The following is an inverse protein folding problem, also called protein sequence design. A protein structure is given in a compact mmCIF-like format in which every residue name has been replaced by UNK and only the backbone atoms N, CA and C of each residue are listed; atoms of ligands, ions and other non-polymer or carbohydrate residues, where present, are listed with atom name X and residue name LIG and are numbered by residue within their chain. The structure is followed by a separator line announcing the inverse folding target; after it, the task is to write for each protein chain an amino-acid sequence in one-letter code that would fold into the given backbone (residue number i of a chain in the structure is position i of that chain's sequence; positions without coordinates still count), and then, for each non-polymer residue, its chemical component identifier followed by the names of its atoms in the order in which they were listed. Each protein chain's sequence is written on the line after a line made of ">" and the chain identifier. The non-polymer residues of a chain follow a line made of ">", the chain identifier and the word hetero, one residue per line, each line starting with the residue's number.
data_IF_439350909144
#
_entry.id   IF_439350909144
#
_cell.length_a   1.000
_cell.length_b   1.000
_cell.length_c   1.000
_cell.angle_alpha   90.00
_cell.angle_beta   90.00
_cell.angle_gamma   90.00
#
_symmetry.space_group_name_H-M   'P 1'
#
loop_
_entity.id
_entity.type
_entity.pdbx_description
1 polymer ?
#
# COMPACT_ATOMS: atom_id res chain seq x y z
N UNK A 1 -4.12 -52.05 -30.05
CA UNK A 1 -4.69 -51.57 -29.43
C UNK A 1 -3.19 -50.92 -28.89
N UNK A 2 -3.31 -49.19 -29.15
CA UNK A 2 -2.21 -48.35 -28.89
C UNK A 2 -3.21 -47.11 -28.50
N UNK A 3 -2.29 -46.76 -26.96
CA UNK A 3 -3.24 -45.55 -26.65
C UNK A 3 -2.45 -44.37 -27.03
N UNK A 4 -3.42 -43.08 -26.90
CA UNK A 4 -2.65 -42.14 -27.87
C UNK A 4 -1.77 -41.61 -26.88
N UNK A 5 -0.64 -40.94 -27.02
CA UNK A 5 0.24 -39.92 -26.47
C UNK A 5 -0.59 -38.26 -26.51
N UNK A 6 -1.14 -37.76 -25.21
CA UNK A 6 -1.01 -36.27 -24.93
C UNK A 6 0.03 -35.71 -25.05
N UNK A 7 0.36 -35.70 -26.22
CA UNK A 7 1.58 -33.82 -26.59
C UNK A 7 1.51 -33.05 -25.73
N UNK A 8 1.54 -32.37 -24.05
CA UNK A 8 1.75 -30.82 -23.22
C UNK A 8 2.45 -30.19 -23.70
N UNK A 9 2.29 -29.71 -25.15
CA UNK A 9 3.09 -28.42 -25.64
C UNK A 9 2.42 -27.47 -24.84
N UNK A 10 3.19 -26.80 -23.74
CA UNK A 10 3.16 -25.64 -22.64
C UNK A 10 3.65 -24.36 -23.98
N UNK A 11 2.67 -23.42 -24.91
CA UNK A 11 2.67 -22.37 -25.66
C UNK A 11 4.02 -21.81 -24.91
N UNK A 12 4.38 -20.93 -25.41
CA UNK A 12 5.18 -19.81 -24.60
C UNK A 12 4.40 -18.72 -23.91
N UNK A 13 5.26 -18.79 -22.53
CA UNK A 13 4.16 -17.71 -21.79
C UNK A 13 3.62 -16.45 -22.57
N UNK A 14 2.77 -15.99 -21.81
CA UNK A 14 2.25 -14.30 -22.42
C UNK A 14 3.12 -13.91 -21.18
N UNK A 15 4.22 -12.76 -21.98
CA UNK A 15 4.93 -11.93 -21.08
C UNK A 15 4.12 -11.18 -20.12
N UNK A 16 5.18 -11.28 -19.14
CA UNK A 16 4.51 -10.49 -18.12
C UNK A 16 4.28 -9.30 -18.05
N UNK A 17 3.03 -8.45 -18.48
CA UNK A 17 2.59 -7.05 -18.65
C UNK A 17 3.78 -6.71 -17.88
N UNK A 18 4.19 -5.59 -18.56
CA UNK A 18 5.32 -4.62 -17.70
C UNK A 18 5.38 -3.99 -16.53
N UNK A 19 4.19 -3.98 -16.12
CA UNK A 19 3.22 -3.60 -15.30
C UNK A 19 2.92 -4.55 -13.98
N UNK A 20 4.11 -5.66 -13.67
CA UNK A 20 4.04 -6.50 -12.67
C UNK A 20 4.16 -6.68 -11.04
N UNK A 21 3.80 -5.78 -10.44
CA UNK A 21 4.28 -5.89 -8.67
C UNK A 21 4.27 -6.85 -8.19
N UNK A 22 5.88 -7.19 -7.83
CA UNK A 22 6.69 -8.13 -6.75
C UNK A 22 6.35 -7.58 -5.36
N UNK A 23 5.81 -6.83 -4.90
CA UNK A 23 5.47 -6.37 -3.70
C UNK A 23 5.15 -5.24 -2.98
N UNK A 24 4.14 -4.91 -2.44
CA UNK A 24 3.55 -3.52 -1.66
C UNK A 24 4.24 -3.26 -0.55
N UNK A 25 4.59 -2.18 -1.28
CA UNK A 25 6.05 -1.42 -0.62
C UNK A 25 5.68 -0.86 0.86
N UNK A 26 4.74 0.55 -0.09
CA UNK A 26 4.59 1.42 1.11
C UNK A 26 3.09 2.17 0.88
N UNK A 27 2.45 2.90 2.47
CA UNK A 27 1.42 3.87 2.17
C UNK A 27 2.37 4.82 2.31
N UNK A 28 1.46 6.02 1.41
CA UNK A 28 2.25 7.47 1.57
C UNK A 28 1.12 7.95 1.64
N UNK A 29 1.29 9.06 2.81
CA UNK A 29 0.40 10.11 3.28
C UNK A 29 0.65 11.59 3.34
N UNK A 30 0.38 11.86 3.09
CA UNK A 30 0.18 13.89 3.36
C UNK A 30 -0.63 14.32 5.02
N UNK A 31 0.38 14.51 5.69
CA UNK A 31 -0.33 15.10 6.79
C UNK A 31 -0.01 16.72 7.38
N UNK A 32 -0.19 17.49 7.96
CA UNK A 32 -0.22 18.52 8.48
C UNK A 32 0.93 18.64 9.08
N UNK A 33 1.43 17.66 10.35
CA UNK A 33 2.34 17.39 11.13
C UNK A 33 1.98 16.01 11.39
N UNK A 34 3.07 15.34 10.65
CA UNK A 34 3.66 13.88 11.06
C UNK A 34 4.02 13.67 12.04
N UNK A 35 4.24 14.35 13.02
CA UNK A 35 5.32 14.01 14.30
C UNK A 35 4.77 13.33 15.24
N UNK A 36 3.00 13.73 15.67
CA UNK A 36 2.69 13.04 16.34
C UNK A 36 1.91 11.29 16.08
N UNK A 37 2.29 11.25 14.02
CA UNK A 37 1.79 9.76 13.99
C UNK A 37 3.36 8.78 14.27
N UNK A 38 4.22 9.01 13.69
CA UNK A 38 5.86 9.02 13.71
C UNK A 38 5.30 8.23 15.51
N UNK A 39 5.26 9.15 16.18
CA UNK A 39 5.48 8.66 17.92
C UNK A 39 4.69 7.39 18.25
N UNK A 40 3.12 7.93 17.66
CA UNK A 40 2.41 6.39 17.87
C UNK A 40 2.50 4.97 17.17
N UNK A 41 3.06 5.36 15.61
CA UNK A 41 3.71 4.28 15.23
C UNK A 41 5.41 3.73 16.34
N UNK A 42 5.88 4.41 16.39
CA UNK A 42 7.08 4.10 17.33
C UNK A 42 7.19 3.06 18.56
N UNK A 43 6.52 4.47 19.55
CA UNK A 43 6.13 4.18 20.83
C UNK A 43 5.49 2.72 21.23
N UNK A 44 4.12 3.04 20.33
CA UNK A 44 2.67 1.65 20.78
C UNK A 44 3.08 0.46 19.72
N UNK A 45 3.51 1.13 18.31
CA UNK A 45 3.69 0.36 17.16
C UNK A 45 4.82 -0.61 16.71
N UNK A 46 5.94 -0.59 17.72
CA UNK A 46 7.05 -1.59 17.21
C UNK A 46 7.60 -1.11 16.02
N UNK A 47 7.49 0.05 15.62
CA UNK A 47 8.04 0.22 14.23
C UNK A 47 9.32 1.13 14.62
N UNK A 48 9.81 1.56 14.08
CA UNK A 48 11.11 2.77 14.02
C UNK A 48 11.16 3.67 12.69
N UNK A 49 11.75 4.71 12.86
CA UNK A 49 12.24 5.65 11.93
C UNK A 49 13.18 4.83 10.67
N UNK A 50 12.98 4.51 9.65
CA UNK A 50 13.88 3.97 8.78
C UNK A 50 15.10 4.84 8.29
N UNK A 51 14.20 6.41 7.59
CA UNK A 51 14.40 7.27 6.79
C UNK A 51 13.78 8.63 7.15
N UNK A 52 14.12 9.94 7.65
CA UNK A 52 13.58 11.06 7.42
C UNK A 52 14.75 12.08 6.71
N UNK A 53 13.97 13.20 6.21
CA UNK A 53 14.11 14.30 5.68
C UNK A 53 13.31 15.51 6.50
N UNK A 54 13.85 16.76 5.37
CA UNK A 54 12.96 17.88 6.18
C UNK A 54 11.20 17.81 6.09
N UNK A 55 11.42 16.89 4.38
CA UNK A 55 9.91 17.11 4.22
C UNK A 55 9.00 15.42 4.49
N UNK A 56 9.76 14.77 4.57
CA UNK A 56 9.27 13.23 4.85
C UNK A 56 10.10 12.89 6.25
N UNK A 57 8.55 11.55 6.40
CA UNK A 57 9.46 10.40 7.57
C UNK A 57 8.90 8.94 7.02
N UNK A 58 9.59 8.03 6.85
CA UNK A 58 9.60 7.02 6.82
C UNK A 58 9.35 5.83 7.59
N UNK A 59 8.78 5.34 8.06
CA UNK A 59 8.81 4.21 9.46
C UNK A 59 7.55 2.88 9.25
N UNK A 60 8.51 1.79 9.16
CA UNK A 60 8.03 0.42 10.04
C UNK A 60 8.93 -0.48 10.73
N UNK A 61 8.47 -1.29 10.70
CA UNK A 61 8.87 -2.67 11.43
C UNK A 61 10.21 -3.19 11.37
N UNK A 62 10.26 -3.33 9.95
CA UNK A 62 11.41 -3.93 8.86
C UNK A 62 11.50 -3.31 7.85
N UNK A 63 12.73 -2.77 6.98
CA UNK A 63 12.48 -1.37 6.23
C UNK A 63 12.78 -2.49 4.32
N UNK A 64 12.70 -4.01 4.60
CA UNK A 64 12.35 -4.68 3.47
C UNK A 64 10.99 -4.84 3.37
N UNK A 65 10.25 -4.86 4.43
CA UNK A 65 8.38 -5.11 4.75
C UNK A 65 7.67 -3.99 4.22
N UNK A 66 6.15 -3.74 4.48
CA UNK A 66 5.58 -2.62 4.46
C UNK A 66 5.96 -1.34 5.32
N UNK A 67 5.55 -0.61 4.60
CA UNK A 67 5.46 0.56 5.25
C UNK A 67 4.93 1.96 5.71
N UNK A 68 4.89 2.68 6.43
CA UNK A 68 4.11 4.14 6.42
C UNK A 68 5.01 5.18 5.72
N UNK A 69 4.81 6.11 4.56
CA UNK A 69 5.28 7.68 4.34
C UNK A 69 4.57 8.53 4.66
N UNK A 70 5.31 9.65 5.88
CA UNK A 70 4.58 10.40 6.34
C UNK A 70 5.19 11.72 5.00
N UNK A 71 4.44 12.62 4.73
CA UNK A 71 5.49 14.33 3.90
C UNK A 71 4.22 14.54 4.28
N UNK A 72 4.83 16.08 4.67
CA UNK A 72 4.33 17.37 5.22
C UNK A 72 3.57 18.00 3.90
N UNK A 73 2.38 18.65 4.49
CA UNK A 73 1.57 19.15 3.61
C UNK A 73 0.23 20.06 4.58
N UNK A 74 0.31 21.42 3.91
CA UNK A 74 -0.96 21.87 4.53
C UNK A 74 -2.13 21.57 5.02
N UNK A 75 -2.82 21.48 5.82
CA UNK A 75 -3.91 20.77 6.78
C UNK A 75 -5.05 21.60 6.48
N UNK A 76 -6.54 21.42 6.66
CA UNK A 76 -6.50 20.23 6.75
C UNK A 76 -6.48 19.42 6.08
N UNK A 77 -6.60 18.31 5.80
CA UNK A 77 -6.30 17.05 4.76
C UNK A 77 -7.88 16.00 4.90
N UNK A 78 -8.13 15.93 4.01
CA UNK A 78 -9.81 14.97 3.43
C UNK A 78 -9.24 13.29 3.68
N UNK A 79 -9.63 12.48 4.18
CA UNK A 79 -9.50 11.14 4.49
C UNK A 79 -9.74 10.32 2.85
N UNK A 80 -10.55 11.06 2.03
CA UNK A 80 -10.43 11.08 0.46
C UNK A 80 -11.41 9.64 0.44
N UNK A 81 -10.38 8.81 -0.49
CA UNK A 81 -10.97 7.34 -0.46
C UNK A 81 -10.20 6.79 0.50
N UNK A 82 -9.10 6.89 1.75
CA UNK A 82 -7.94 6.28 2.51
C UNK A 82 -9.43 5.58 3.88
N UNK A 83 -9.84 4.42 3.70
CA UNK A 83 -10.86 4.09 4.93
C UNK A 83 -10.03 3.97 5.91
N UNK A 84 -8.83 2.59 6.04
CA UNK A 84 -7.44 2.32 7.53
C UNK A 84 -6.57 1.98 6.61
N UNK A 85 -5.21 1.99 7.06
CA UNK A 85 -4.04 1.37 7.02
C UNK A 85 -4.41 -0.01 8.12
N UNK A 86 -4.24 -1.25 7.87
CA UNK A 86 -4.51 -1.97 9.33
C UNK A 86 -2.79 -2.92 8.87
N UNK A 87 -2.28 -2.91 10.00
CA UNK A 87 -0.50 -3.76 10.31
C UNK A 87 -1.22 -5.18 11.34
N UNK A 88 -0.40 -6.19 10.87
CA UNK A 88 -0.56 -7.60 11.57
C UNK A 88 -0.21 -7.67 12.47
N UNK A 89 -0.93 -8.45 13.74
CA UNK A 89 0.28 -8.45 14.87
C UNK A 89 -0.30 -10.16 15.51
N UNK A 90 0.67 -10.82 16.00
CA UNK A 90 0.16 -12.23 16.36
C UNK A 90 -0.62 -12.27 17.51
N UNK A 91 -0.78 -11.31 18.18
CA UNK A 91 -1.46 -11.23 19.39
C UNK A 91 -2.38 -9.78 19.67
N UNK A 92 -3.69 -9.88 19.45
CA UNK A 92 -4.22 -8.58 19.33
C UNK A 92 -4.56 -7.94 20.72
N UNK A 93 -4.94 -8.66 21.71
CA UNK A 93 -4.98 -8.32 23.47
C UNK A 93 -4.18 -7.55 23.43
N UNK A 94 -2.77 -8.30 23.45
CA UNK A 94 -1.82 -7.10 23.86
C UNK A 94 -1.09 -6.19 23.55
N UNK A 95 -1.15 -5.80 21.61
CA UNK A 95 -1.01 -5.14 21.02
C UNK A 95 -2.09 -3.96 21.61
N UNK A 96 -3.65 -4.11 21.71
CA UNK A 96 -4.26 -3.32 22.04
C UNK A 96 -3.88 -3.11 23.57
N UNK A 97 -3.63 -3.43 24.63
CA UNK A 97 -2.62 -3.54 25.89
C UNK A 97 -1.80 -2.25 25.88
N UNK A 98 -0.64 -2.39 24.31
CA UNK A 98 0.04 -1.41 24.56
C UNK A 98 -0.17 0.06 23.72
N UNK A 99 -1.30 0.46 23.45
CA UNK A 99 -2.34 1.27 22.85
C UNK A 99 -2.37 2.42 24.10
N UNK A 100 -2.11 4.12 23.31
CA UNK A 100 -2.68 4.79 24.62
C UNK A 100 -4.03 4.42 25.18
N UNK A 101 -4.15 5.19 26.45
CA UNK A 101 -5.46 4.60 27.14
C UNK A 101 -6.49 5.48 26.30
N UNK A 102 -6.39 6.96 25.94
CA UNK A 102 -7.40 7.73 25.21
C UNK A 102 -7.77 6.98 24.27
N UNK A 103 -7.44 6.31 23.35
CA UNK A 103 -7.43 5.40 22.22
C UNK A 103 -8.92 5.07 22.41
N UNK A 104 -9.90 5.19 21.31
CA UNK A 104 -11.39 4.72 21.49
C UNK A 104 -11.14 3.64 20.17
N UNK A 105 -11.13 2.22 20.54
CA UNK A 105 -11.10 1.14 19.91
C UNK A 105 -11.92 0.64 19.21
N UNK A 106 -12.16 0.28 18.34
CA UNK A 106 -13.75 -0.24 17.96
C UNK A 106 -12.71 -1.64 17.22
N UNK A 107 -13.78 -2.80 17.76
CA UNK A 107 -13.43 -4.32 17.29
C UNK A 107 -14.47 -4.84 17.11
N UNK A 108 -14.01 -5.56 16.10
CA UNK A 108 -14.73 -6.51 14.87
C UNK A 108 -13.82 -7.54 14.75
N UNK A 109 -14.69 -9.17 15.47
CA UNK A 109 -13.73 -10.08 15.60
C UNK A 109 -12.23 -10.00 15.65
N UNK A 110 -11.32 -10.51 14.87
CA UNK A 110 -9.96 -10.43 14.98
C UNK A 110 -9.28 -9.29 14.36
N UNK A 111 -9.67 -8.46 14.01
CA UNK A 111 -9.44 -7.08 13.85
C UNK A 111 -10.02 -6.16 14.72
N UNK A 112 -9.54 -4.51 14.80
CA UNK A 112 -9.52 -3.40 15.91
C UNK A 112 -9.09 -2.54 14.60
N UNK A 113 -10.09 -1.26 15.31
CA UNK A 113 -9.90 -0.07 14.29
C UNK A 113 -9.68 1.11 15.40
N UNK A 114 -8.73 2.15 15.11
CA UNK A 114 -8.89 3.46 15.93
C UNK A 114 -8.39 4.38 15.09
N UNK A 115 -8.88 5.88 15.34
CA UNK A 115 -8.22 6.97 14.75
C UNK A 115 -7.38 7.07 15.45
N UNK A 116 -6.18 7.84 14.43
CA UNK A 116 -4.90 7.80 15.08
C UNK A 116 -4.82 9.49 15.22
N UNK A 117 -4.37 10.21 13.79
CA UNK A 117 -4.16 11.60 13.72
C UNK A 117 -4.76 11.91 12.69
N UNK A 118 -5.20 13.21 12.28
CA UNK A 118 -5.62 14.02 11.21
C UNK A 118 -6.24 13.03 9.83
N UNK A 119 -6.92 12.67 10.86
CA UNK A 119 -8.35 11.88 9.97
C UNK A 119 -7.88 10.21 9.62
N UNK A 120 -6.35 10.03 9.57
CA UNK A 120 -5.57 8.60 9.57
C UNK A 120 -6.69 7.91 10.22
N UNK A 121 -6.91 6.59 10.33
CA UNK A 121 -7.27 5.59 10.84
C UNK A 121 -6.51 4.37 10.53
N UNK A 122 -5.90 3.52 11.93
CA UNK A 122 -5.35 2.53 11.54
C UNK A 122 -6.00 1.37 12.14
N UNK A 123 -5.83 -0.02 11.64
CA UNK A 123 -6.22 -1.47 11.92
C UNK A 123 -5.37 -2.13 12.63
N UNK A 124 -5.55 -2.91 13.73
CA UNK A 124 -4.33 -3.81 14.02
C UNK A 124 -5.61 -5.24 13.93
N UNK A 125 -4.50 -6.11 13.01
CA UNK A 125 -5.07 -7.70 12.55
C UNK A 125 -4.54 -8.79 13.11
N UNK A 126 -5.39 -9.43 13.98
CA UNK A 126 -4.75 -10.64 14.39
C UNK A 126 -4.42 -11.84 13.58
N UNK A 127 -2.74 -12.01 13.24
CA UNK A 127 -2.69 -13.49 12.26
C UNK A 127 -2.00 -14.57 12.92
N UNK A 128 -2.22 -15.40 13.53
CA UNK A 128 -1.69 -16.16 14.71
C UNK A 128 -0.52 -16.74 14.02
N UNK A 129 0.63 -16.70 14.29
CA UNK A 129 1.90 -17.19 13.92
C UNK A 129 2.32 -16.03 12.94
N UNK A 130 2.05 -15.27 12.70
CA UNK A 130 3.09 -13.85 11.82
C UNK A 130 4.32 -14.14 12.09
N UNK A 131 5.46 -13.41 11.15
CA UNK A 131 6.57 -13.65 11.62
C UNK A 131 7.38 -12.37 11.88
N UNK A 132 6.60 -11.58 11.60
CA UNK A 132 6.43 -10.12 11.90
C UNK A 132 5.36 -9.46 12.45
N UNK A 133 4.77 -8.82 13.70
CA UNK A 133 4.21 -7.59 13.92
C UNK A 133 4.55 -6.53 13.27
N UNK A 134 3.82 -6.15 13.53
CA UNK A 134 3.48 -4.52 12.88
C UNK A 134 3.41 -3.87 11.30
N UNK A 135 3.80 -5.36 10.57
CA UNK A 135 3.81 -5.42 9.29
C UNK A 135 2.59 -5.25 8.40
N UNK A 136 2.24 -4.45 7.21
CA UNK A 136 1.25 -3.66 6.85
C UNK A 136 0.58 -5.19 6.23
N UNK A 137 -0.97 -5.45 6.66
CA UNK A 137 -1.35 -6.56 5.89
C UNK A 137 -2.39 -6.20 4.73
N UNK A 138 -3.56 -5.01 5.43
CA UNK A 138 -4.29 -4.13 4.18
C UNK A 138 -4.61 -2.89 3.93
N UNK A 139 -4.38 -2.58 3.03
CA UNK A 139 -5.48 -1.07 3.23
C UNK A 139 -6.98 -1.17 2.74
N UNK A 140 -7.34 -0.54 3.62
CA UNK A 140 -9.31 -0.46 2.87
C UNK A 140 -9.31 0.66 2.19
N UNK A 141 -9.89 1.18 1.09
CA UNK A 141 -10.30 2.16 0.24
C UNK A 141 -11.99 2.28 0.32
N UNK A 142 -12.46 3.27 0.22
CA UNK A 142 -13.82 3.73 0.49
C UNK A 142 -13.99 4.10 -0.75
N UNK A 143 -14.51 3.82 -2.25
CA UNK A 143 -14.59 3.98 -3.43
C UNK A 143 -15.56 4.05 -3.97
N UNK A 144 -16.32 5.16 -5.10
CA UNK A 144 -17.33 5.70 -5.75
C UNK A 144 -18.18 4.26 -6.14
N UNK A 145 -17.04 3.30 -7.31
CA UNK A 145 -17.68 2.27 -7.27
C UNK A 145 -16.65 0.76 -7.67
N UNK A 146 -16.87 -0.21 -6.56
CA UNK A 146 -15.98 -0.94 -6.72
C UNK A 146 -15.74 -1.62 -8.10
N UNK A 147 -16.35 -2.00 -8.24
CA UNK A 147 -16.41 -2.68 -9.64
C UNK A 147 -15.59 -2.09 -10.75
N UNK A 148 -15.71 -1.00 -10.83
CA UNK A 148 -14.85 -0.04 -11.90
C UNK A 148 -13.60 0.15 -11.31
N UNK A 149 -13.30 0.35 -9.76
CA UNK A 149 -12.21 0.50 -9.43
C UNK A 149 -11.27 -1.05 -9.62
N UNK A 150 -12.13 -1.60 -8.92
CA UNK A 150 -11.24 -2.99 -9.41
C UNK A 150 -10.79 -3.43 -10.51
N UNK A 151 -11.61 -3.73 -11.29
CA UNK A 151 -11.45 -3.08 -12.71
C UNK A 151 -10.04 -2.49 -13.21
N UNK A 152 -10.23 -1.29 -12.72
CA UNK A 152 -8.75 -0.28 -13.51
C UNK A 152 -7.81 -0.94 -12.51
N UNK A 153 -7.49 -1.03 -11.50
CA UNK A 153 -6.37 -0.78 -10.38
C UNK A 153 -5.88 -2.97 -11.39
N UNK A 154 -6.25 -3.43 -11.27
CA UNK A 154 -5.98 -4.59 -12.29
C UNK A 154 -5.73 -4.37 -13.54
N UNK A 155 -5.91 -3.58 -14.60
CA UNK A 155 -5.37 -2.87 -15.94
C UNK A 155 -3.82 -2.25 -15.33
N UNK A 156 -3.83 -1.75 -13.99
CA UNK A 156 -2.35 -1.48 -13.43
C UNK A 156 -1.71 -2.49 -12.99
N UNK A 157 -2.15 -3.83 -13.21
CA UNK A 157 -1.32 -4.61 -12.74
C UNK A 157 -1.29 -5.34 -11.50
N UNK A 158 -2.35 -5.00 -10.61
CA UNK A 158 -2.46 -5.17 -9.59
C UNK A 158 -3.55 -7.13 -9.56
N UNK A 159 -3.38 -7.60 -9.25
CA UNK A 159 -4.48 -9.29 -8.88
C UNK A 159 -5.84 -8.98 -8.32
N UNK A 160 -6.49 -9.50 -9.16
CA UNK A 160 -7.86 -9.32 -8.41
C UNK A 160 -8.67 -10.07 -8.38
N UNK A 161 -9.76 -10.29 -7.08
CA UNK A 161 -10.25 -11.20 -6.09
C UNK A 161 -11.51 -10.80 -5.97
N UNK A 162 -12.82 -10.48 -6.69
CA UNK A 162 -13.22 -9.41 -6.38
C UNK A 162 -13.43 -8.14 -6.04
N UNK A 163 -13.34 -7.63 -4.63
CA UNK A 163 -13.51 -6.60 -4.22
C UNK A 163 -12.10 -6.54 -3.70
N UNK A 164 -11.71 -7.56 -3.84
CA UNK A 164 -10.24 -7.27 -2.82
C UNK A 164 -9.00 -7.56 -4.39
N UNK A 165 -7.61 -6.87 -3.92
CA UNK A 165 -6.65 -6.59 -4.89
C UNK A 165 -5.36 -6.86 -4.62
N UNK A 166 -4.98 -8.22 -4.40
CA UNK A 166 -3.59 -8.48 -4.23
C UNK A 166 -2.51 -8.06 -4.71
N UNK A 167 -1.29 -7.98 -3.78
CA UNK A 167 -0.09 -7.56 -4.23
C UNK A 167 0.94 -8.38 -3.13
N UNK A 168 1.58 -9.94 -3.88
CA UNK A 168 2.66 -10.75 -2.96
C UNK A 168 2.08 -10.91 -1.42
N UNK A 169 0.96 -11.48 -1.82
CA UNK A 169 0.53 -12.01 -0.21
C UNK A 169 -0.48 -10.64 0.34
N UNK A 170 -0.29 -9.30 0.08
CA UNK A 170 -0.58 -8.27 1.03
C UNK A 170 -1.98 -7.85 -0.16
N UNK A 171 -3.06 -7.22 0.96
CA UNK A 171 -4.44 -6.83 -0.02
C UNK A 171 -4.37 -5.59 -0.14
N UNK A 172 -5.41 -4.59 -0.94
CA UNK A 172 -6.10 -3.37 -0.93
C UNK A 172 -7.67 -3.97 -1.15
N UNK A 173 -8.33 -3.59 0.12
CA UNK A 173 -9.65 -4.02 0.26
C UNK A 173 -10.48 -2.57 -0.51
N UNK A 174 -11.71 -3.05 -1.39
CA UNK A 174 -12.31 -1.92 -1.67
C UNK A 174 -13.57 -1.88 -1.44
N UNK A 175 -14.46 -0.76 -0.50
CA UNK A 175 -15.67 -0.42 -0.04
C UNK A 175 -16.24 0.10 -0.36
N UNK A 176 -17.81 0.31 -1.06
CA UNK A 176 -18.68 0.99 -1.87
C UNK A 176 -18.95 2.02 -0.79
N UNK A 177 -19.39 3.40 -1.67
CA UNK A 177 -19.98 4.31 -0.64
C UNK A 177 -18.83 5.96 -0.56
N UNK A 178 -17.72 5.12 -0.72
CA UNK A 178 -17.13 6.56 -0.91
C UNK A 178 -17.02 7.62 -2.27
N UNK A 179 -15.92 8.65 -2.36
CA UNK A 179 -15.71 9.05 -3.67
C UNK A 179 -14.80 9.81 -3.83
N UNK A 180 -14.10 9.77 -5.36
CA UNK A 180 -13.05 10.20 -6.10
C UNK A 180 -12.22 11.22 -4.90
N UNK A 181 -10.89 10.92 -5.36
CA UNK A 181 -9.88 12.06 -4.12
C UNK A 181 -10.60 13.25 -4.25
N UNK A 182 -10.21 13.90 -3.43
CA UNK A 182 -10.31 15.75 -3.86
C UNK A 182 -8.92 16.27 -4.21
N UNK A 183 -9.33 17.90 -3.61
CA UNK A 183 -8.06 18.50 -3.41
C UNK A 183 -6.98 18.49 -3.00
N UNK A 184 -7.51 17.95 -1.75
CA UNK A 184 -6.19 17.75 -0.64
C UNK A 184 -6.65 16.30 0.02
N UNK A 185 -6.33 15.20 -0.74
CA UNK A 185 -6.35 14.14 0.44
C UNK A 185 -5.12 13.82 1.31
N UNK A 186 -6.02 13.07 1.90
CA UNK A 186 -5.11 11.82 3.21
C UNK A 186 -4.15 11.03 2.35
N UNK A 187 -4.29 10.01 1.27
CA UNK A 187 -3.58 9.57 0.22
C UNK A 187 -2.94 10.14 -0.43
N UNK A 188 -1.54 9.86 -0.45
CA UNK A 188 -0.50 9.98 -1.31
C UNK A 188 -0.79 9.37 -2.48
N UNK A 189 -0.06 7.95 -2.15
CA UNK A 189 -0.29 7.12 -3.17
C UNK A 189 0.22 5.55 -2.51
N UNK A 190 -0.28 4.19 -2.90
CA UNK A 190 0.26 3.16 -2.75
C UNK A 190 1.38 2.68 -3.72
N UNK A 191 2.52 2.03 -3.47
CA UNK A 191 3.45 2.15 -3.75
C UNK A 191 3.45 0.39 -3.85
N UNK A 192 4.20 0.27 -4.81
CA UNK A 192 4.60 -1.34 -5.15
C UNK A 192 5.91 -1.59 -5.89
N UNK A 193 6.66 -2.54 -5.40
CA UNK A 193 7.79 -2.84 -6.00
C UNK A 193 7.71 -3.78 -7.18
N UNK A 194 8.57 -3.33 -8.25
CA UNK A 194 8.61 -3.63 -10.17
C UNK A 194 10.02 -4.28 -10.21
N UNK A 195 10.22 -5.12 -10.83
CA UNK A 195 11.31 -5.44 -11.39
C UNK A 195 11.93 -3.39 -12.29
N UNK A 196 11.21 -3.82 -13.13
CA UNK A 196 11.76 -2.41 -13.74
C UNK A 196 10.85 -1.05 -13.66
N UNK A 197 10.86 0.29 -13.38
CA UNK A 197 10.28 1.01 -13.50
C UNK A 197 10.01 1.91 -14.59
N UNK A 198 11.24 1.77 -15.22
CA UNK A 198 11.51 1.74 -17.04
C UNK A 198 10.39 1.08 -17.54
N UNK A 199 10.34 -0.27 -17.53
CA UNK A 199 9.04 -0.81 -18.31
C UNK A 199 8.00 -0.78 -18.06
N UNK A 200 7.60 -0.43 -16.69
CA UNK A 200 6.45 -0.04 -16.16
C UNK A 200 6.08 1.47 -17.02
N UNK A 201 6.89 2.38 -17.10
CA UNK A 201 6.58 3.59 -17.52
C UNK A 201 6.24 3.44 -19.02
N UNK A 202 6.95 2.48 -19.68
CA UNK A 202 6.62 1.87 -21.07
C UNK A 202 5.25 1.63 -21.19
N UNK A 203 4.68 0.62 -20.77
CA UNK A 203 3.60 0.10 -20.41
C UNK A 203 2.34 0.81 -20.35
N UNK A 204 2.95 1.99 -19.11
CA UNK A 204 1.55 2.90 -18.63
C UNK A 204 1.54 3.83 -20.44
N UNK A 205 2.76 4.38 -20.63
CA UNK A 205 3.02 4.97 -21.87
C UNK A 205 1.76 4.51 -23.01
N UNK A 206 2.00 3.31 -23.20
CA UNK A 206 1.02 2.15 -24.60
C UNK A 206 0.11 1.99 -24.44
N UNK A 207 -0.70 2.47 -23.13
CA UNK A 207 -1.41 1.69 -23.02
C UNK A 207 -2.48 3.13 -22.75
N UNK A 208 -1.90 4.83 -23.56
CA UNK A 208 -2.48 5.79 -22.81
C UNK A 208 -2.48 5.90 -21.04
N UNK A 209 -2.39 5.58 -20.04
CA UNK A 209 -2.51 5.98 -18.70
C UNK A 209 -1.76 6.69 -18.53
N UNK A 210 -3.08 7.54 -17.40
CA UNK A 210 -2.15 8.91 -17.14
C UNK A 210 -0.69 9.01 -15.78
N UNK A 211 0.35 9.32 -16.89
CA UNK A 211 1.49 8.98 -15.67
C UNK A 211 1.63 10.78 -14.72
N UNK A 212 1.21 10.69 -13.65
CA UNK A 212 1.68 11.62 -12.84
C UNK A 212 2.90 12.27 -12.71
N UNK A 213 3.92 11.57 -12.24
CA UNK A 213 5.54 11.51 -12.67
C UNK A 213 6.24 10.77 -12.42
N UNK A 214 7.36 11.18 -12.93
CA UNK A 214 8.74 9.69 -13.09
C UNK A 214 9.72 10.51 -12.14
N UNK A 215 10.31 9.59 -10.97
CA UNK A 215 11.42 10.28 -10.00
C UNK A 215 12.05 10.13 -10.04
N UNK A 216 13.49 10.13 -10.81
CA UNK A 216 15.04 9.67 -10.87
C UNK A 216 15.57 10.12 -9.31
N UNK A 217 15.46 9.19 -7.94
CA UNK A 217 16.38 9.68 -7.28
C UNK A 217 17.50 9.06 -6.71
N UNK A 218 18.37 9.15 -5.97
CA UNK A 218 19.93 8.95 -5.54
C UNK A 218 19.49 7.18 -6.13
N UNK A 219 18.77 6.78 -5.05
CA UNK A 219 18.61 5.23 -5.02
C UNK A 219 17.34 4.55 -5.54
N UNK A 220 16.40 4.95 -5.82
CA UNK A 220 14.85 4.67 -6.50
C UNK A 220 14.80 5.27 -7.79
N UNK A 221 13.96 4.39 -9.21
CA UNK A 221 13.06 4.93 -9.99
C UNK A 221 11.93 4.76 -9.63
N UNK A 222 11.19 5.98 -9.57
CA UNK A 222 9.55 5.30 -9.32
C UNK A 222 9.30 6.02 -10.71
N UNK A 223 7.71 5.54 -10.95
CA UNK A 223 6.81 5.43 -11.63
C UNK A 223 5.45 5.94 -11.17
N UNK A 224 5.10 7.04 -11.48
CA UNK A 224 3.41 7.38 -10.68
C UNK A 224 2.21 7.38 -11.91
N UNK A 225 1.52 6.63 -11.34
CA UNK A 225 0.07 6.64 -12.40
C UNK A 225 -0.93 6.62 -11.59
N UNK A 226 -1.96 7.59 -12.25
CA UNK A 226 -3.14 7.69 -11.78
C UNK A 226 -3.88 6.83 -12.35
N UNK A 227 -4.68 5.85 -11.28
CA UNK A 227 -5.66 5.06 -11.01
C UNK A 227 -6.98 5.63 -11.20
N UNK A 228 -8.48 4.75 -11.43
CA UNK A 228 -9.75 5.00 -11.17
C UNK A 228 -9.78 6.26 -9.71
N UNK A 229 -10.94 6.84 -9.22
CA UNK A 229 -11.46 7.25 -8.18
C UNK A 229 -9.87 8.13 -7.62
N UNK A 230 -9.22 8.41 -8.84
CA UNK A 230 -7.70 9.33 -8.43
C UNK A 230 -6.60 8.68 -7.57
N UNK A 231 -6.54 8.06 -7.60
CA UNK A 231 -5.80 6.82 -6.69
C UNK A 231 -4.83 6.87 -7.06
N UNK A 232 -3.18 6.97 -6.73
CA UNK A 232 -1.94 6.89 -7.63
C UNK A 232 -1.52 5.91 -7.11
N UNK A 233 -1.03 5.01 -7.50
CA UNK A 233 -0.03 3.90 -7.88
C UNK A 233 1.62 3.83 -8.28
N UNK A 234 2.13 4.02 -7.25
CA UNK A 234 3.57 4.05 -7.42
C UNK A 234 4.45 2.81 -8.02
N UNK A 235 5.25 2.75 -8.96
CA UNK A 235 5.99 1.51 -8.95
C UNK A 235 7.86 1.74 -8.51
N UNK A 236 7.89 1.24 -7.87
CA UNK A 236 9.24 1.66 -7.41
C UNK A 236 10.56 0.53 -8.02
N UNK A 237 11.37 0.95 -8.44
CA UNK A 237 12.60 0.25 -8.95
C UNK A 237 13.56 0.70 -7.69
N UNK A 238 14.27 -0.28 -6.54
CA UNK A 238 15.35 0.11 -6.23
C UNK A 238 16.90 0.02 -7.15
N UNK A 239 17.20 0.73 -7.13
CA UNK A 239 19.01 0.62 -7.78
C UNK A 239 19.92 -0.50 -6.95
N UNK A 240 20.91 -0.56 -8.18
CA UNK A 240 21.75 -1.80 -7.62
C UNK A 240 22.66 -0.60 -6.89
N UNK A 241 23.06 -0.97 -5.35
CA UNK A 241 24.03 -0.78 -4.48
C UNK A 241 23.06 0.41 -3.18
N UNK A 242 21.58 -0.05 -3.22
CA UNK A 242 20.88 -0.13 -2.30
C UNK A 242 20.76 -1.33 -1.33
N UNK A 243 21.80 -0.98 -0.54
CA UNK A 243 21.47 -2.20 0.71
C UNK A 243 20.54 -0.98 1.81
N UNK A 244 19.31 -1.88 2.01
CA UNK A 244 18.26 -2.11 3.08
C UNK A 244 19.45 -3.19 3.87
N UNK A 245 20.32 -2.16 4.87
CA UNK A 245 21.09 -3.10 5.79
C UNK A 245 20.77 -2.92 7.41
#
# INVERSE_FOLDING_TARGET
>A
MSLPEYSTAAGPGSSRDGMAPNSFDHVALWVADRQPIVDLLCDHLGMHVIDATDTFSLVGADARRGKVTLFDAPGPRNPGVLGHVALRVADLDAALAALPDDLVVERDGDEARFDAYEGLRLALVEVPGTDLDYDLDHVTLRVSDVEQVAEGMARLGLERHGDRLAVAGKEIRLEGGGAPEGERPLLNHLAVLVDSAAQAEAEARRRGDEIAAVVDAANTLAVFVWGPDRIKLEYVEHKPGFALT
#
